data_IF_301074299052
#
_entry.id   IF_301074299052
#
_cell.length_a   1.000
_cell.length_b   1.000
_cell.length_c   1.000
_cell.angle_alpha   90.00
_cell.angle_beta   90.00
_cell.angle_gamma   90.00
#
_symmetry.space_group_name_H-M   'P 1'
#
loop_
_entity.id
_entity.type
_entity.pdbx_description
1 polymer ?
#
# COMPACT_ATOMS: atom_id res chain seq x y z
N UNK A 1 -13.74 20.70 -37.59
CA UNK A 1 -14.12 19.41 -37.26
C UNK A 1 -13.47 18.76 -35.89
N UNK A 2 -13.78 18.88 -34.73
CA UNK A 2 -13.23 19.20 -33.49
C UNK A 2 -14.15 18.92 -32.36
N UNK A 3 -15.08 17.65 -32.56
CA UNK A 3 -16.10 17.15 -31.66
C UNK A 3 -15.97 15.73 -31.65
N UNK A 4 -15.18 15.12 -32.06
CA UNK A 4 -15.19 13.89 -31.84
C UNK A 4 -14.06 13.17 -30.82
N UNK A 5 -12.96 13.99 -30.33
CA UNK A 5 -12.29 13.90 -29.02
C UNK A 5 -12.47 13.85 -27.75
N UNK A 6 -13.31 14.86 -27.64
CA UNK A 6 -13.87 15.03 -25.73
C UNK A 6 -14.86 14.08 -25.09
N UNK A 7 -15.34 12.95 -25.90
CA UNK A 7 -16.35 12.23 -25.98
C UNK A 7 -15.78 11.11 -25.22
N UNK A 8 -14.59 10.62 -25.33
CA UNK A 8 -14.03 10.20 -24.48
C UNK A 8 -13.59 10.09 -22.83
N UNK A 9 -13.23 11.33 -22.76
CA UNK A 9 -13.11 11.86 -21.42
C UNK A 9 -14.32 11.92 -20.86
N UNK A 10 -15.22 12.32 -21.04
CA UNK A 10 -16.95 12.57 -20.60
C UNK A 10 -17.44 10.93 -20.51
N UNK A 11 -17.32 9.82 -20.73
CA UNK A 11 -17.64 8.59 -20.77
C UNK A 11 -16.65 7.57 -20.00
N UNK A 12 -15.75 8.10 -19.81
CA UNK A 12 -14.75 7.06 -19.01
C UNK A 12 -14.69 7.52 -17.26
N UNK A 13 -15.48 8.48 -16.93
CA UNK A 13 -15.52 8.92 -15.30
C UNK A 13 -17.06 7.92 -14.97
N UNK A 14 -17.36 7.05 -15.53
CA UNK A 14 -18.24 6.12 -15.49
C UNK A 14 -17.83 5.24 -15.59
N UNK A 15 -16.79 4.96 -16.22
CA UNK A 15 -16.04 3.42 -16.30
C UNK A 15 -15.02 2.80 -15.48
N UNK A 16 -14.51 3.63 -15.67
CA UNK A 16 -13.12 3.27 -14.73
C UNK A 16 -12.87 3.78 -13.04
N UNK A 17 -13.57 3.68 -12.31
CA UNK A 17 -13.43 3.46 -11.20
C UNK A 17 -12.75 2.76 -10.39
N UNK A 18 -10.76 2.98 -10.05
CA UNK A 18 -10.03 1.94 -9.83
C UNK A 18 -10.92 1.40 -8.66
N UNK A 19 -10.76 0.01 -8.01
CA UNK A 19 -11.23 0.09 -6.04
C UNK A 19 -10.47 1.19 -5.52
N UNK A 20 -11.23 1.20 -4.43
CA UNK A 20 -10.90 2.66 -3.59
C UNK A 20 -9.77 2.21 -3.10
N UNK A 21 -9.03 3.09 -3.07
CA UNK A 21 -7.46 3.27 -2.76
C UNK A 21 -7.36 4.21 -1.23
N UNK A 22 -7.07 3.67 -0.18
CA UNK A 22 -6.93 4.00 1.34
C UNK A 22 -5.56 4.60 1.39
N UNK A 23 -5.74 6.00 1.74
CA UNK A 23 -4.63 6.89 1.66
C UNK A 23 -5.24 8.27 2.66
N UNK A 24 -4.36 8.72 3.79
CA UNK A 24 -4.03 9.28 5.00
C UNK A 24 -3.72 10.81 4.61
N UNK A 25 -4.60 11.28 3.57
CA UNK A 25 -4.01 13.12 3.47
C UNK A 25 -3.28 13.73 4.80
N UNK A 26 -2.30 14.77 4.55
CA UNK A 26 -2.68 15.51 5.23
C UNK A 26 -3.80 16.56 5.74
N UNK A 27 -4.14 17.05 6.78
CA UNK A 27 -5.43 18.03 6.82
C UNK A 27 -5.24 19.47 6.02
N UNK A 28 -3.71 19.31 5.58
CA UNK A 28 -4.03 20.35 4.77
C UNK A 28 -3.93 20.57 3.34
N UNK A 29 -4.31 19.68 2.89
CA UNK A 29 -4.72 18.59 1.43
C UNK A 29 -6.07 18.43 1.83
N UNK A 30 -7.01 18.47 2.52
CA UNK A 30 -8.67 17.92 2.64
C UNK A 30 -9.01 19.21 3.28
N UNK A 31 -9.77 20.14 2.09
CA UNK A 31 -10.04 21.44 2.49
C UNK A 31 -11.73 21.31 2.72
N UNK A 32 -12.13 20.15 2.90
CA UNK A 32 -13.52 19.89 2.34
C UNK A 32 -14.18 18.53 3.33
N UNK A 33 -13.15 18.09 3.96
CA UNK A 33 -13.91 17.44 5.40
C UNK A 33 -13.98 16.07 4.46
N UNK A 34 -13.71 15.49 3.70
CA UNK A 34 -14.45 14.50 2.75
C UNK A 34 -12.91 13.82 3.57
N UNK A 35 -13.14 12.45 3.90
CA UNK A 35 -12.79 11.02 4.05
C UNK A 35 -11.61 11.02 3.08
N UNK A 36 -10.24 11.37 3.16
CA UNK A 36 -9.58 11.68 2.26
C UNK A 36 -9.44 10.91 0.95
N UNK A 37 -9.86 9.30 1.03
CA UNK A 37 -9.79 8.54 0.11
C UNK A 37 -10.54 8.75 -1.36
N UNK A 38 -11.37 9.35 -1.37
CA UNK A 38 -12.24 9.34 -2.58
C UNK A 38 -11.46 10.69 -3.31
N UNK A 39 -10.74 11.64 -2.49
CA UNK A 39 -10.59 12.51 -2.95
C UNK A 39 -8.83 12.37 -3.91
N UNK A 40 -7.96 11.23 -3.42
CA UNK A 40 -7.15 11.07 -3.86
C UNK A 40 -7.36 10.24 -5.71
N UNK A 41 -7.96 9.55 -5.39
CA UNK A 41 -8.21 9.11 -6.75
C UNK A 41 -8.63 9.81 -8.62
N UNK A 42 -9.53 10.74 -7.52
CA UNK A 42 -9.96 12.09 -8.69
C UNK A 42 -8.74 12.90 -8.76
N UNK A 43 -7.66 13.28 -7.68
CA UNK A 43 -6.87 14.08 -7.95
C UNK A 43 -5.37 13.48 -8.82
N UNK A 44 -5.35 12.08 -8.83
CA UNK A 44 -4.47 11.42 -9.81
C UNK A 44 -5.06 11.05 -11.15
N UNK A 45 -6.22 11.01 -10.58
CA UNK A 45 -7.00 10.72 -12.32
C UNK A 45 -6.88 12.08 -13.07
N UNK A 46 -7.05 13.32 -12.78
CA UNK A 46 -7.63 14.38 -13.01
C UNK A 46 -5.71 15.13 -13.83
N UNK A 47 -4.92 14.81 -12.25
CA UNK A 47 -3.45 14.83 -13.03
C UNK A 47 -3.00 14.54 -14.24
N UNK A 48 -3.68 12.92 -14.31
CA UNK A 48 -2.78 11.90 -15.23
C UNK A 48 -3.56 12.32 -16.52
N UNK A 49 -4.57 12.52 -16.35
CA UNK A 49 -5.39 13.04 -17.76
C UNK A 49 -4.66 14.54 -18.20
N UNK A 50 -4.31 15.37 -17.33
CA UNK A 50 -3.78 16.84 -17.71
C UNK A 50 -2.47 16.65 -18.22
N UNK A 51 -1.43 15.39 -17.56
CA UNK A 51 -0.22 15.45 -18.39
C UNK A 51 -0.33 14.43 -19.61
N UNK A 52 -1.55 13.67 -20.01
CA UNK A 52 -1.60 13.03 -21.28
C UNK A 52 -2.01 14.41 -22.31
N UNK A 53 -2.89 15.27 -21.87
CA UNK A 53 -2.95 16.11 -22.87
C UNK A 53 -1.86 17.21 -23.40
N UNK A 54 -0.91 17.68 -21.92
CA UNK A 54 0.21 18.57 -21.90
C UNK A 54 0.99 17.87 -22.76
N UNK A 55 1.64 16.37 -22.88
CA UNK A 55 2.36 15.84 -23.88
C UNK A 55 1.58 15.58 -25.42
N UNK A 56 0.48 15.05 -25.45
CA UNK A 56 -0.33 15.56 -26.70
C UNK A 56 -0.83 16.74 -27.72
N UNK A 57 -0.99 17.55 -26.89
CA UNK A 57 -1.00 18.91 -27.44
C UNK A 57 -0.05 20.09 -27.37
N UNK A 58 0.74 19.50 -26.46
CA UNK A 58 1.95 20.38 -26.49
C UNK A 58 1.82 21.88 -25.98
N UNK A 59 1.20 21.93 -24.80
CA UNK A 59 0.49 23.03 -24.12
C UNK A 59 0.87 22.90 -22.51
N UNK A 60 0.75 24.03 -22.29
CA UNK A 60 0.88 24.22 -20.16
C UNK A 60 0.44 23.85 -19.61
N UNK A 61 0.59 23.68 -18.36
CA UNK A 61 -0.13 22.62 -17.26
C UNK A 61 -1.71 22.87 -17.33
N UNK A 62 -1.53 24.60 -16.78
CA UNK A 62 -2.77 25.19 -16.60
C UNK A 62 -3.76 25.13 -17.75
N UNK A 63 -3.58 25.40 -19.05
CA UNK A 63 -4.12 24.56 -19.96
C UNK A 63 -4.59 23.35 -20.34
N UNK A 64 -4.03 22.31 -19.97
CA UNK A 64 -4.16 20.94 -20.21
C UNK A 64 -4.84 20.87 -19.02
N UNK A 65 -4.63 21.41 -17.69
CA UNK A 65 -6.05 20.80 -16.69
C UNK A 65 -7.53 21.52 -16.71
N UNK A 66 -7.24 22.58 -17.23
CA UNK A 66 -8.50 23.39 -17.73
C UNK A 66 -9.46 22.54 -18.75
N UNK A 67 -8.43 22.27 -19.47
CA UNK A 67 -8.98 20.58 -20.43
C UNK A 67 -9.68 19.57 -19.90
N UNK A 68 -8.90 19.55 -19.23
CA UNK A 68 -9.09 18.00 -18.46
C UNK A 68 -10.43 18.25 -17.21
N UNK A 69 -10.46 19.09 -16.89
CA UNK A 69 -11.93 19.22 -16.67
C UNK A 69 -12.78 19.88 -16.81
N UNK A 70 -12.76 19.70 -18.31
CA UNK A 70 -13.57 20.38 -19.54
C UNK A 70 -13.86 21.77 -19.67
N UNK A 71 -13.23 22.23 -19.12
CA UNK A 71 -13.11 24.29 -19.43
C UNK A 71 -12.38 24.15 -20.59
N UNK A 72 -12.75 25.42 -21.21
CA UNK A 72 -11.79 26.17 -22.27
C UNK A 72 -10.80 27.20 -21.84
N UNK A 73 -10.78 27.32 -20.80
CA UNK A 73 -10.08 28.52 -20.18
C UNK A 73 -8.98 27.68 -19.24
N UNK A 74 -7.57 28.05 -19.26
CA UNK A 74 -6.53 27.38 -18.30
C UNK A 74 -7.20 27.24 -16.79
N UNK A 75 -6.61 26.20 -15.80
CA UNK A 75 -7.15 26.37 -14.82
C UNK A 75 -6.17 26.09 -13.70
N UNK A 76 -5.81 26.38 -12.41
CA UNK A 76 -4.54 26.33 -11.60
C UNK A 76 -5.25 25.88 -10.43
N UNK A 77 -5.23 24.75 -10.14
CA UNK A 77 -5.09 23.88 -9.01
C UNK A 77 -4.50 23.75 -8.08
N UNK A 78 -4.76 24.30 -6.41
CA UNK A 78 -3.83 24.01 -5.46
C UNK A 78 -3.07 23.21 -5.11
N UNK A 79 -2.88 21.89 -6.11
CA UNK A 79 -1.91 20.69 -6.37
C UNK A 79 -1.14 21.03 -7.04
N UNK A 80 -1.12 21.65 -8.45
CA UNK A 80 0.14 21.92 -9.38
C UNK A 80 1.25 21.47 -9.04
N UNK A 81 2.02 21.98 -7.71
CA UNK A 81 3.73 22.08 -7.08
C UNK A 81 3.96 20.91 -6.42
N UNK A 82 3.25 20.20 -6.02
CA UNK A 82 3.36 19.52 -4.59
C UNK A 82 2.48 17.94 -4.79
N UNK A 83 1.48 17.62 -5.77
CA UNK A 83 0.66 16.24 -6.45
C UNK A 83 1.89 15.17 -6.33
N UNK A 84 2.92 15.29 -6.58
CA UNK A 84 4.30 14.14 -6.83
C UNK A 84 4.64 13.80 -5.85
N UNK A 85 4.37 14.62 -4.68
CA UNK A 85 5.09 14.21 -3.03
C UNK A 85 3.91 13.27 -2.74
N UNK A 86 2.73 12.84 -2.76
CA UNK A 86 1.88 12.01 -2.53
C UNK A 86 2.12 11.03 -3.32
N UNK A 87 2.67 10.52 -4.61
CA UNK A 87 3.18 9.25 -5.34
C UNK A 87 3.70 8.47 -4.46
N UNK A 88 4.65 8.67 -3.60
CA UNK A 88 6.01 7.98 -2.55
C UNK A 88 4.71 7.22 -1.65
N UNK A 89 3.88 8.39 -1.07
CA UNK A 89 2.64 7.61 -0.24
C UNK A 89 1.39 6.44 -0.47
N UNK A 90 1.29 6.67 -1.73
CA UNK A 90 0.68 5.44 -2.56
C UNK A 90 1.20 4.25 -2.99
N UNK A 91 1.39 3.60 -1.74
CA UNK A 91 1.60 2.11 -2.04
C UNK A 91 0.52 1.39 -2.77
N UNK A 92 0.88 1.42 -4.24
CA UNK A 92 -0.41 0.14 -4.75
C UNK A 92 0.32 -1.20 -4.65
N UNK A 93 -0.53 -2.31 -3.91
CA UNK A 93 0.02 -3.21 -3.70
C UNK A 93 0.09 -3.73 -5.72
N UNK A 94 1.89 -4.12 -5.70
CA UNK A 94 1.95 -4.15 -7.13
C UNK A 94 1.73 -5.90 -6.85
N UNK A 95 1.09 -6.14 -8.52
CA UNK A 95 0.91 -8.15 -8.53
C UNK A 95 2.49 -8.65 -8.18
N UNK A 96 3.35 -8.22 -7.94
CA UNK A 96 5.04 -8.51 -7.50
C UNK A 96 4.89 -8.86 -5.91
N UNK A 97 3.69 -7.41 -5.29
CA UNK A 97 3.53 -7.84 -3.66
C UNK A 97 2.91 -8.82 -3.48
N UNK A 98 1.55 -9.17 -4.07
CA UNK A 98 0.72 -10.33 -3.98
C UNK A 98 1.31 -11.75 -4.26
N UNK A 99 1.89 -11.70 -5.14
CA UNK A 99 3.08 -12.88 -5.13
C UNK A 99 3.59 -13.06 -3.98
N UNK A 100 4.47 -12.04 -4.13
CA UNK A 100 5.52 -12.21 -2.38
C UNK A 100 4.70 -12.70 -1.54
N UNK A 101 3.37 -12.46 -0.97
CA UNK A 101 2.75 -12.89 0.21
C UNK A 101 2.24 -13.79 -0.28
N UNK A 102 2.10 -14.48 -1.01
CA UNK A 102 1.79 -15.75 -1.63
C UNK A 102 3.10 -16.74 -1.22
N UNK A 103 4.20 -16.29 -1.74
CA UNK A 103 5.30 -17.12 -1.29
C UNK A 103 6.16 -17.05 0.24
N UNK A 104 5.40 -15.96 0.72
CA UNK A 104 5.27 -15.75 2.08
C UNK A 104 4.14 -17.03 3.09
N UNK A 105 3.41 -17.00 2.39
CA UNK A 105 2.40 -18.04 3.43
C UNK A 105 3.26 -19.98 3.30
N UNK A 106 3.38 -19.83 1.72
CA UNK A 106 4.13 -21.12 1.39
C UNK A 106 5.15 -21.64 2.46
N UNK A 107 5.95 -20.08 2.08
CA UNK A 107 7.44 -20.63 3.13
C UNK A 107 6.78 -20.55 4.63
N UNK A 108 5.81 -20.11 5.44
CA UNK A 108 4.99 -19.74 6.78
C UNK A 108 4.80 -21.76 6.88
N UNK A 109 3.71 -22.30 5.91
CA UNK A 109 3.41 -23.26 6.07
C UNK A 109 4.60 -24.47 6.45
N UNK A 110 5.81 -24.31 5.31
CA UNK A 110 6.95 -25.16 5.44
C UNK A 110 7.74 -25.37 6.55
N UNK A 111 7.28 -23.64 6.83
CA UNK A 111 8.70 -23.70 8.19
C UNK A 111 7.69 -24.15 9.24
N UNK A 112 6.76 -24.37 9.38
CA UNK A 112 6.07 -24.78 10.74
C UNK A 112 5.57 -26.90 10.43
N UNK A 113 5.36 -27.18 9.40
CA UNK A 113 5.86 -28.45 9.00
C UNK A 113 7.45 -29.34 9.17
N UNK A 114 8.11 -28.39 8.96
CA UNK A 114 9.26 -29.07 8.82
C UNK A 114 10.56 -28.11 9.63
N UNK A 115 10.10 -27.87 10.79
CA UNK A 115 10.89 -27.13 11.88
C UNK A 115 12.11 -27.48 12.16
N UNK A 116 13.55 -27.05 12.10
CA UNK A 116 14.42 -27.96 11.97
C UNK A 116 14.89 -27.70 13.64
N UNK A 117 15.71 -28.88 13.80
CA UNK A 117 16.27 -28.51 15.54
C UNK A 117 16.63 -27.23 15.57
N UNK A 118 17.72 -27.12 14.71
CA UNK A 118 18.36 -26.06 14.99
C UNK A 118 18.01 -25.02 13.77
N UNK A 119 17.19 -23.72 14.38
CA UNK A 119 16.83 -22.22 13.68
C UNK A 119 17.64 -21.09 13.44
N UNK A 120 18.14 -21.07 12.37
CA UNK A 120 18.70 -19.82 12.02
C UNK A 120 18.29 -18.85 11.62
N UNK A 121 18.98 -17.25 11.61
CA UNK A 121 18.36 -16.20 11.16
C UNK A 121 17.36 -16.54 9.52
N UNK A 122 18.17 -17.24 8.79
CA UNK A 122 18.18 -17.36 7.29
C UNK A 122 16.57 -18.77 7.19
N UNK A 123 16.31 -19.44 8.44
CA UNK A 123 15.49 -20.47 8.10
C UNK A 123 14.23 -20.05 8.77
N UNK A 124 14.00 -18.64 9.46
CA UNK A 124 12.84 -18.18 10.18
C UNK A 124 11.97 -17.84 8.65
N UNK A 125 11.05 -17.49 8.14
CA UNK A 125 10.12 -17.64 6.84
C UNK A 125 10.16 -16.20 6.95
N UNK A 126 11.16 -14.92 6.87
CA UNK A 126 10.73 -13.63 6.55
C UNK A 126 9.92 -13.10 5.59
N UNK A 127 9.03 -11.96 5.39
CA UNK A 127 7.97 -11.78 3.83
C UNK A 127 9.03 -11.57 2.86
N UNK A 128 10.21 -10.79 3.31
CA UNK A 128 10.80 -9.70 2.22
C UNK A 128 12.31 -9.84 3.09
N UNK A 129 13.21 -9.38 2.34
CA UNK A 129 14.16 -8.39 2.84
C UNK A 129 14.07 -6.68 3.20
N UNK A 130 13.81 -6.05 3.84
CA UNK A 130 13.31 -4.71 4.66
C UNK A 130 13.29 -4.47 5.70
N UNK A 131 12.76 -3.82 6.45
CA UNK A 131 12.13 -3.39 7.64
C UNK A 131 10.96 -4.00 7.65
N UNK A 132 10.76 -4.25 9.21
CA UNK A 132 9.11 -4.32 9.66
C UNK A 132 8.77 -3.87 9.24
N UNK A 133 8.11 -2.71 8.84
CA UNK A 133 7.05 -2.28 7.88
C UNK A 133 7.12 -2.74 6.80
N UNK A 134 7.94 -2.40 5.95
CA UNK A 134 7.86 -3.61 4.37
C UNK A 134 7.53 -5.15 4.47
N UNK A 135 7.83 -5.36 5.72
CA UNK A 135 7.38 -6.75 6.37
C UNK A 135 5.87 -7.61 6.00
N UNK A 136 5.28 -6.48 6.87
CA UNK A 136 4.18 -5.96 7.20
C UNK A 136 3.18 -5.40 6.30
N UNK A 137 3.77 -4.95 5.01
CA UNK A 137 2.98 -4.51 3.97
C UNK A 137 3.21 -5.39 3.13
N UNK A 138 4.22 -6.73 2.83
CA UNK A 138 3.93 -7.70 2.10
C UNK A 138 2.59 -8.67 2.81
N UNK A 139 2.79 -8.85 3.89
CA UNK A 139 2.27 -9.72 4.61
C UNK A 139 0.57 -9.34 4.47
N UNK A 140 0.15 -8.19 4.17
CA UNK A 140 -1.51 -7.42 4.23
C UNK A 140 -1.21 -7.41 2.26
N UNK A 141 -0.59 -7.25 1.86
CA UNK A 141 -0.22 -7.17 0.12
C UNK A 141 -1.75 -8.17 -0.45
N UNK A 142 -2.78 -7.33 -1.50
CA UNK A 142 -3.78 -7.79 -1.75
C UNK A 142 -4.51 -9.07 -0.98
N UNK A 143 -4.86 -8.36 0.29
CA UNK A 143 -5.70 -8.69 1.23
C UNK A 143 -7.02 -8.10 0.88
N UNK A 144 -8.34 -8.35 0.81
CA UNK A 144 -9.73 -7.43 0.90
C UNK A 144 -9.91 -7.28 2.37
N UNK A 145 -10.72 -5.70 2.30
CA UNK A 145 -10.80 -5.08 3.46
C UNK A 145 -11.73 -6.07 4.17
N UNK A 146 -12.57 -7.02 4.14
CA UNK A 146 -13.31 -7.40 4.94
C UNK A 146 -12.98 -9.19 5.47
N UNK A 147 -11.21 -9.15 5.00
CA UNK A 147 -10.86 -10.34 5.74
C UNK A 147 -9.11 -9.90 5.67
N UNK A 148 -9.01 -8.43 5.72
CA UNK A 148 -7.77 -7.85 6.00
C UNK A 148 -7.74 -7.72 7.88
N UNK A 149 -8.41 -7.51 8.56
CA UNK A 149 -8.20 -8.06 10.24
C UNK A 149 -8.77 -8.92 10.60
N UNK A 150 -8.79 -10.14 10.10
CA UNK A 150 -8.91 -11.86 10.20
C UNK A 150 -7.56 -12.06 10.29
N UNK A 151 -7.18 -10.92 9.03
CA UNK A 151 -5.70 -12.11 8.68
C UNK A 151 -4.29 -11.05 9.47
N UNK A 152 -4.96 -10.28 10.31
CA UNK A 152 -3.95 -9.36 10.90
C UNK A 152 -4.18 -9.87 12.11
N UNK A 153 -4.77 -10.29 12.84
CA UNK A 153 -4.88 -10.88 14.00
C UNK A 153 -4.10 -12.59 13.77
N UNK A 154 -4.33 -13.15 12.74
CA UNK A 154 -3.18 -14.31 12.55
C UNK A 154 -2.36 -13.91 12.27
N UNK A 155 -1.34 -13.19 11.44
CA UNK A 155 -0.30 -12.36 11.61
C UNK A 155 0.34 -12.05 13.34
N UNK A 156 -0.36 -11.29 14.08
CA UNK A 156 -0.57 -10.98 15.12
C UNK A 156 -0.23 -12.19 16.41
N UNK A 157 -0.92 -13.52 16.08
CA UNK A 157 -0.74 -14.55 17.06
C UNK A 157 -0.10 -15.04 16.88
N UNK A 158 0.70 -15.26 15.05
CA UNK A 158 2.31 -15.90 15.24
C UNK A 158 3.65 -14.76 15.46
N UNK A 159 3.92 -14.21 15.29
CA UNK A 159 4.71 -13.09 15.35
C UNK A 159 5.04 -12.77 17.16
N UNK A 160 3.86 -12.67 17.44
CA UNK A 160 3.44 -12.83 19.32
C UNK A 160 5.04 -13.28 19.56
N UNK A 161 5.84 -11.98 20.29
CA UNK A 161 6.78 -13.05 20.90
C UNK A 161 6.68 -14.36 21.93
N UNK A 162 5.67 -13.16 22.78
CA UNK A 162 5.25 -15.03 23.72
C UNK A 162 4.28 -16.04 23.16
N UNK A 163 3.96 -16.05 21.52
CA UNK A 163 3.51 -17.39 21.34
C UNK A 163 5.03 -17.84 20.62
N UNK A 164 5.81 -17.00 19.45
CA UNK A 164 6.97 -17.44 19.13
C UNK A 164 7.89 -18.15 19.93
N UNK A 165 8.31 -17.54 21.02
CA UNK A 165 9.49 -18.00 22.19
C UNK A 165 9.01 -18.97 22.69
N UNK A 166 8.12 -19.67 22.96
CA UNK A 166 7.63 -21.29 23.40
C UNK A 166 7.71 -22.11 22.16
N UNK A 167 7.47 -21.48 21.47
CA UNK A 167 7.02 -22.34 20.32
C UNK A 167 8.33 -22.71 19.26
N UNK A 168 9.52 -21.95 18.92
CA UNK A 168 10.97 -21.82 18.28
C UNK A 168 12.06 -21.69 19.20
N UNK A 169 11.84 -21.08 20.72
CA UNK A 169 12.94 -20.50 21.21
C UNK A 169 14.29 -21.26 21.39
N UNK A 170 13.64 -22.47 22.01
CA UNK A 170 14.45 -23.87 22.68
C UNK A 170 15.01 -23.92 21.33
N UNK A 171 14.68 -24.10 19.87
CA UNK A 171 15.45 -24.37 18.60
C UNK A 171 16.59 -22.97 18.03
N UNK A 172 16.18 -22.31 18.37
CA UNK A 172 17.03 -21.35 18.23
C UNK A 172 18.56 -21.63 18.20
N UNK A 173 19.25 -21.01 17.30
CA UNK A 173 20.35 -20.73 17.16
C UNK A 173 21.05 -19.92 18.29
N UNK A 174 22.19 -20.16 19.10
CA UNK A 174 22.89 -19.16 20.42
C UNK A 174 23.22 -17.75 19.04
N UNK A 175 23.86 -17.71 18.29
CA UNK A 175 24.41 -16.73 17.45
C UNK A 175 23.40 -15.87 17.03
N UNK A 176 22.28 -16.51 16.94
CA UNK A 176 20.86 -15.37 15.64
C UNK A 176 19.73 -15.43 17.07
N UNK A 177 20.01 -15.90 17.97
CA UNK A 177 18.69 -15.94 18.88
C UNK A 177 18.11 -14.39 19.38
N UNK A 178 19.50 -13.86 19.59
CA UNK A 178 18.81 -12.32 19.62
C UNK A 178 18.06 -11.61 18.59
N UNK A 179 19.19 -11.98 17.91
CA UNK A 179 18.67 -11.00 16.34
C UNK A 179 17.23 -11.23 16.15
N UNK A 180 17.14 -12.70 16.11
CA UNK A 180 15.80 -13.11 15.42
C UNK A 180 14.28 -12.64 16.64
N UNK A 181 14.81 -12.53 17.66
CA UNK A 181 13.72 -12.39 19.35
C UNK A 181 13.33 -10.89 18.72
N UNK A 182 14.76 -9.80 18.59
CA UNK A 182 14.51 -8.66 18.50
C UNK A 182 13.87 -8.05 17.19
N UNK A 183 13.92 -8.83 15.80
CA UNK A 183 13.23 -8.60 14.70
C UNK A 183 11.47 -9.14 14.84
N UNK A 184 11.46 -10.40 15.38
CA UNK A 184 9.84 -10.46 15.68
C UNK A 184 9.24 -9.86 16.60
N UNK A 185 9.71 -8.78 17.76
CA UNK A 185 9.77 -8.16 18.11
C UNK A 185 8.95 -6.77 17.42
N UNK A 186 9.97 -6.82 16.79
CA UNK A 186 9.82 -5.04 15.73
C UNK A 186 8.28 -5.65 15.14
N UNK A 187 8.55 -7.05 14.58
CA UNK A 187 6.88 -7.08 13.44
C UNK A 187 6.18 -7.05 14.29
N UNK A 188 6.16 -7.77 15.90
CA UNK A 188 4.81 -7.34 16.76
C UNK A 188 4.68 -6.36 16.53
N UNK A 189 5.27 -5.48 17.17
CA UNK A 189 5.25 -3.88 17.31
C UNK A 189 4.04 -3.32 16.01
N UNK A 190 5.05 -3.12 14.55
CA UNK A 190 4.03 -2.91 13.78
C UNK A 190 2.65 -3.59 13.60
N UNK A 191 2.46 -4.64 13.73
CA UNK A 191 1.17 -5.66 13.30
C UNK A 191 0.06 -5.06 14.41
N UNK A 192 0.92 -4.85 15.39
CA UNK A 192 0.00 -4.11 16.64
C UNK A 192 -0.64 -2.87 16.28
N UNK A 193 0.48 -1.74 15.37
CA UNK A 193 0.20 -0.16 15.41
C UNK A 193 -0.85 -0.43 14.34
N UNK A 194 -0.83 -1.94 13.05
CA UNK A 194 -1.70 -1.54 12.02
C UNK A 194 -3.07 -1.89 12.57
N UNK A 195 -3.18 -2.89 13.97
CA UNK A 195 -4.52 -3.32 14.09
C UNK A 195 -5.46 -2.56 15.05
N UNK A 196 -4.62 -1.22 15.84
CA UNK A 196 -4.88 -0.63 16.43
C UNK A 196 -5.62 0.56 15.17
N UNK A 197 -5.13 1.06 14.34
CA UNK A 197 -5.70 1.92 13.51
C UNK A 197 -6.75 1.15 12.48
N UNK A 198 -6.94 0.19 12.30
CA UNK A 198 -8.09 -0.57 11.68
C UNK A 198 -9.55 -0.74 12.58
N UNK A 199 -9.08 -0.03 13.88
CA UNK A 199 -9.90 -0.15 15.29
C UNK A 199 -11.00 1.22 15.30
N UNK A 200 -10.10 2.07 14.15
CA UNK A 200 -10.75 3.74 14.27
C UNK A 200 -11.37 3.85 13.13
#
# INVERSE_FOLDING_TARGET
MFYEGCRLCFNFRSLWLPPRMLIDLPSEMDPYGLEGHYYIIEVLSEEAITFLIMERENCDYDTAMGRAMGHDEPLNTLYFDKWYELLPKVKMPSKADEEARDIYDKKVSSFIENTPSTIRYADVPWPCDGTAEDMVAVMLSGEEQNVIRKRIKELALFWHPDKFSPRFGDNLSSQDRELITDAVLDISKQISAVLERERQ
#
